data_IF_007992785997
#
_entry.id   IF_007992785997
#
_cell.length_a   1.000
_cell.length_b   1.000
_cell.length_c   1.000
_cell.angle_alpha   90.00
_cell.angle_beta   90.00
_cell.angle_gamma   90.00
#
_symmetry.space_group_name_H-M   'P 1'
#
loop_
_entity.id
_entity.type
_entity.pdbx_description
1 polymer ?
#
# COMPACT_ATOMS: atom_id res chain seq x y z
N UNK A 1 22.91 13.01 -13.00
CA UNK A 1 22.44 12.02 -13.25
C UNK A 1 21.67 11.41 -11.90
N UNK A 2 20.46 10.93 -12.11
CA UNK A 2 19.83 10.16 -11.16
C UNK A 2 20.33 9.12 -10.49
N UNK A 3 20.29 9.00 -8.89
CA UNK A 3 20.54 8.03 -8.55
C UNK A 3 19.45 7.29 -8.53
N UNK A 4 20.16 6.10 -7.78
CA UNK A 4 19.40 4.98 -7.87
C UNK A 4 18.69 4.89 -6.61
N UNK A 5 17.45 4.11 -6.33
CA UNK A 5 16.99 4.05 -5.17
C UNK A 5 17.76 4.19 -3.44
N UNK A 6 18.50 3.18 -3.82
CA UNK A 6 19.27 2.71 -2.69
C UNK A 6 20.35 3.89 -2.38
N UNK A 7 21.16 4.34 -3.22
CA UNK A 7 21.49 5.13 -3.43
C UNK A 7 21.29 6.89 -2.47
N UNK A 8 20.09 7.09 -3.33
CA UNK A 8 18.87 8.18 -2.96
C UNK A 8 18.70 7.98 -1.49
N UNK A 9 18.46 7.00 -1.23
CA UNK A 9 18.08 6.83 0.59
C UNK A 9 19.69 6.84 1.14
N UNK A 10 20.50 6.56 1.24
CA UNK A 10 21.81 6.67 1.31
C UNK A 10 21.84 8.43 1.96
N UNK A 11 22.10 8.70 0.54
CA UNK A 11 22.21 10.29 0.75
C UNK A 11 21.08 11.01 1.88
N UNK A 12 19.71 10.68 1.14
CA UNK A 12 19.31 11.55 1.96
C UNK A 12 19.12 11.12 3.59
N UNK A 13 19.42 9.70 4.14
CA UNK A 13 19.48 9.30 5.27
C UNK A 13 21.29 9.99 5.98
N UNK A 14 22.08 10.05 5.04
CA UNK A 14 23.74 10.57 5.29
C UNK A 14 23.40 12.85 5.94
N UNK A 15 22.56 13.27 5.33
CA UNK A 15 22.34 14.87 5.03
C UNK A 15 21.04 15.42 6.00
N UNK A 16 20.72 14.16 6.55
CA UNK A 16 19.60 14.37 7.48
C UNK A 16 19.96 15.15 8.91
N UNK A 17 19.28 16.32 9.04
CA UNK A 17 19.50 17.31 10.33
C UNK A 17 18.34 17.42 11.26
N UNK A 18 17.19 16.43 11.04
CA UNK A 18 16.34 16.88 11.93
C UNK A 18 15.72 14.70 12.13
N UNK A 19 16.18 14.18 11.70
CA UNK A 19 15.27 12.58 11.64
C UNK A 19 17.01 12.22 11.58
N UNK A 20 17.16 10.56 12.43
CA UNK A 20 18.07 10.05 12.09
C UNK A 20 17.32 8.41 11.91
N UNK A 21 18.22 7.64 11.89
CA UNK A 21 17.85 6.14 11.52
C UNK A 21 18.51 5.41 12.79
N UNK A 22 17.30 4.55 13.94
CA UNK A 22 17.55 4.20 15.35
C UNK A 22 17.99 2.70 15.03
N UNK A 23 19.25 2.39 14.70
CA UNK A 23 20.04 0.68 14.73
C UNK A 23 19.43 0.09 15.25
N UNK A 24 19.28 0.46 16.63
CA UNK A 24 18.76 -0.63 17.49
C UNK A 24 17.39 -0.81 17.30
N UNK A 25 16.48 -0.03 16.99
CA UNK A 25 15.19 0.17 16.51
C UNK A 25 15.03 -0.80 14.96
N UNK A 26 15.94 -0.98 14.45
CA UNK A 26 15.78 -1.43 13.20
C UNK A 26 16.09 -3.17 13.59
N UNK A 27 17.04 -3.51 14.76
CA UNK A 27 17.29 -4.88 14.93
C UNK A 27 16.12 -5.57 15.38
N UNK A 28 15.65 -4.38 16.60
CA UNK A 28 14.11 -5.35 17.31
C UNK A 28 13.29 -5.46 16.24
N UNK A 29 12.71 -4.44 15.36
CA UNK A 29 11.91 -5.13 14.36
C UNK A 29 12.30 -5.90 13.32
N UNK A 30 13.67 -6.23 13.13
CA UNK A 30 13.93 -7.29 12.15
C UNK A 30 13.46 -8.70 13.23
N UNK A 31 13.84 -8.74 14.40
CA UNK A 31 13.59 -9.83 15.48
C UNK A 31 12.34 -10.35 15.42
N UNK A 32 11.30 -9.29 15.78
CA UNK A 32 9.69 -9.09 15.84
C UNK A 32 8.97 -9.69 14.61
N UNK A 33 9.50 -9.04 13.45
CA UNK A 33 9.08 -9.54 12.00
C UNK A 33 9.48 -11.30 11.53
N UNK A 34 11.29 -11.50 12.23
CA UNK A 34 11.48 -12.79 11.51
C UNK A 34 10.50 -13.89 12.47
N UNK A 35 10.01 -13.53 14.00
CA UNK A 35 9.27 -13.82 15.12
C UNK A 35 7.55 -14.57 14.19
N UNK A 36 7.38 -13.23 14.06
CA UNK A 36 5.90 -13.50 13.36
C UNK A 36 5.92 -14.26 12.03
N UNK A 37 7.63 -14.23 11.43
CA UNK A 37 7.25 -15.16 10.01
C UNK A 37 7.37 -16.68 10.92
N UNK A 38 7.94 -16.91 11.81
CA UNK A 38 8.13 -18.00 12.18
C UNK A 38 6.65 -18.49 12.87
N UNK A 39 5.87 -17.69 13.51
CA UNK A 39 4.56 -18.53 14.03
C UNK A 39 3.26 -18.34 13.01
N UNK A 40 3.57 -17.65 12.08
CA UNK A 40 2.54 -17.43 10.95
C UNK A 40 1.83 -16.04 11.05
N UNK A 41 2.09 -15.54 12.25
CA UNK A 41 0.78 -14.38 12.45
C UNK A 41 1.35 -12.91 11.28
N UNK A 42 2.66 -13.19 10.62
CA UNK A 42 3.11 -12.61 9.81
C UNK A 42 3.07 -13.96 8.20
N UNK A 43 2.29 -13.30 7.39
CA UNK A 43 2.73 -14.07 5.87
C UNK A 43 2.49 -13.50 4.78
N UNK A 44 3.48 -13.50 3.63
CA UNK A 44 3.46 -12.79 2.49
C UNK A 44 2.02 -13.14 2.30
N UNK A 45 1.67 -14.45 2.10
CA UNK A 45 0.08 -14.79 1.40
C UNK A 45 -0.58 -13.73 1.99
N UNK A 46 -1.08 -13.36 2.63
CA UNK A 46 -1.98 -12.32 3.20
C UNK A 46 -2.71 -11.01 2.51
N UNK A 47 -1.33 -10.63 1.91
CA UNK A 47 -0.87 -9.44 1.02
C UNK A 47 -1.86 -9.50 0.35
N UNK A 48 -1.56 -11.28 -0.78
CA UNK A 48 -2.37 -11.88 -1.76
C UNK A 48 -4.09 -11.83 -1.64
N UNK A 49 -4.44 -12.32 -0.07
CA UNK A 49 -5.42 -12.21 0.07
C UNK A 49 -6.87 -11.59 0.53
N UNK A 50 -6.61 -9.88 0.11
CA UNK A 50 -7.29 -9.02 -0.23
C UNK A 50 -7.78 -8.59 -1.41
N UNK A 51 -9.42 -9.31 -1.19
CA UNK A 51 -9.86 -9.94 -2.49
C UNK A 51 -10.30 -8.42 -3.18
N UNK A 52 -9.65 -7.57 -3.10
CA UNK A 52 -9.81 -5.94 -3.61
C UNK A 52 -8.98 -6.25 -4.41
N UNK A 53 -7.67 -6.45 -4.54
CA UNK A 53 -5.90 -6.63 -5.22
C UNK A 53 -6.44 -7.41 -6.65
N UNK A 54 -6.15 -6.67 -7.78
CA UNK A 54 -5.94 -7.60 -8.67
C UNK A 54 -5.29 -9.15 -8.55
N UNK A 55 -5.93 -10.06 -9.29
CA UNK A 55 -4.81 -11.04 -9.66
C UNK A 55 -3.44 -11.05 -9.78
N UNK A 56 -2.82 -11.71 -9.09
CA UNK A 56 -0.82 -11.37 -9.37
C UNK A 56 -1.18 -11.63 -10.87
N UNK A 57 -1.80 -12.11 -11.72
CA UNK A 57 -1.67 -12.70 -13.06
C UNK A 57 -2.03 -11.53 -13.91
N UNK A 58 -2.56 -10.12 -13.30
CA UNK A 58 -3.28 -8.94 -13.99
C UNK A 58 -2.40 -8.03 -14.47
N UNK A 59 -2.45 -7.82 -16.17
CA UNK A 59 -1.39 -7.42 -16.61
C UNK A 59 -1.50 -5.39 -15.94
N UNK A 60 -2.39 -5.08 -15.34
CA UNK A 60 -2.39 -3.67 -14.55
C UNK A 60 -1.58 -3.95 -13.25
N UNK A 61 -1.63 -5.29 -12.63
CA UNK A 61 -1.54 -5.62 -11.29
C UNK A 61 -0.33 -4.21 -10.62
N UNK A 62 0.61 -4.52 -11.27
CA UNK A 62 1.75 -3.42 -10.73
C UNK A 62 1.16 -1.81 -10.91
N UNK A 63 0.84 -1.32 -11.97
CA UNK A 63 0.35 -0.01 -11.90
C UNK A 63 -1.23 0.13 -11.08
N UNK A 64 -1.18 -0.73 -10.45
CA UNK A 64 -2.60 -0.71 -9.45
C UNK A 64 -1.96 -0.67 -7.76
N UNK A 65 -0.92 -1.31 -7.82
CA UNK A 65 -0.10 -1.34 -6.28
C UNK A 65 0.40 0.17 -6.34
N UNK A 66 1.03 0.45 -7.35
CA UNK A 66 1.74 1.79 -7.41
C UNK A 66 0.89 3.32 -6.77
N UNK A 67 -0.23 3.38 -7.54
CA UNK A 67 -1.74 3.88 -7.04
C UNK A 67 -1.86 3.66 -5.99
N UNK A 68 -2.23 2.15 -5.47
CA UNK A 68 -2.52 2.50 -4.24
C UNK A 68 -1.76 2.75 -2.86
N UNK A 69 -0.06 2.20 -3.17
CA UNK A 69 0.76 2.90 -2.11
C UNK A 69 1.25 4.19 -2.50
N UNK A 70 1.00 4.96 -3.55
CA UNK A 70 0.84 6.57 -3.68
C UNK A 70 0.05 7.21 -2.85
N UNK A 71 -0.96 6.14 -2.44
CA UNK A 71 -2.69 7.20 -2.04
C UNK A 71 -2.04 6.63 -0.56
N UNK A 72 -1.68 5.84 0.00
CA UNK A 72 -1.75 4.64 1.35
C UNK A 72 -1.59 5.67 2.33
N UNK A 73 -1.19 7.32 2.30
CA UNK A 73 -0.54 7.64 3.21
C UNK A 73 -2.28 8.63 4.06
N UNK A 74 -3.33 9.05 3.38
CA UNK A 74 -4.06 10.01 3.86
C UNK A 74 -5.69 9.25 4.34
N UNK A 75 -5.53 8.44 5.35
CA UNK A 75 -6.48 7.70 6.10
C UNK A 75 -6.66 7.56 7.33
N UNK A 76 -5.51 7.97 7.95
CA UNK A 76 -5.50 8.47 9.42
C UNK A 76 -6.40 9.28 9.94
N UNK A 77 -7.37 9.05 10.58
CA UNK A 77 -8.11 9.98 11.41
C UNK A 77 -8.21 9.98 12.92
N UNK A 78 -7.89 10.92 13.84
CA UNK A 78 -7.65 10.90 15.26
C UNK A 78 -9.41 10.72 15.82
N UNK A 79 -10.38 10.82 15.09
CA UNK A 79 -12.16 10.67 15.26
C UNK A 79 -12.11 9.44 14.15
N UNK A 80 -12.73 8.23 15.42
CA UNK A 80 -13.42 7.07 14.64
C UNK A 80 -14.61 7.18 13.80
N UNK A 81 -15.31 8.67 13.93
CA UNK A 81 -16.45 8.43 13.28
C UNK A 81 -16.56 9.30 12.09
N UNK A 82 -15.31 10.12 11.86
CA UNK A 82 -15.05 11.08 10.62
C UNK A 82 -14.43 10.28 9.54
N UNK A 83 -14.28 8.91 9.77
CA UNK A 83 -13.50 8.40 9.01
C UNK A 83 -14.36 7.81 7.44
N UNK A 84 -13.78 8.30 6.36
CA UNK A 84 -14.36 7.97 4.63
C UNK A 84 -14.51 6.30 4.52
N UNK A 85 -16.07 6.49 4.27
CA UNK A 85 -16.35 4.66 4.00
C UNK A 85 -16.53 4.95 2.63
N UNK A 86 -16.16 4.12 2.48
CA UNK A 86 -16.62 3.02 1.19
C UNK A 86 -17.13 1.70 1.21
N UNK A 87 -18.41 1.30 0.77
CA UNK A 87 -18.75 -0.04 1.05
C UNK A 87 -18.50 -0.48 2.54
N UNK A 88 -18.82 0.18 3.42
CA UNK A 88 -18.84 0.01 4.74
C UNK A 88 -17.34 -0.38 5.21
N UNK A 89 -16.57 -0.43 4.55
CA UNK A 89 -14.97 -0.44 4.91
C UNK A 89 -14.51 1.52 4.77
N UNK A 90 -13.18 0.69 5.74
CA UNK A 90 -12.27 2.18 6.02
C UNK A 90 -10.85 1.75 6.11
N UNK A 91 -10.28 3.21 5.70
CA UNK A 91 -8.92 2.98 5.74
C UNK A 91 -8.38 2.42 4.53
N UNK A 92 -7.43 2.20 4.11
CA UNK A 92 -6.64 1.12 2.86
C UNK A 92 -7.82 0.27 2.34
N UNK A 93 -9.23 -0.38 3.15
CA UNK A 93 -9.72 -1.05 2.36
C UNK A 93 -10.98 -0.33 1.89
N UNK A 94 -11.25 0.82 2.37
CA UNK A 94 -12.58 1.97 1.75
C UNK A 94 -11.87 2.53 0.15
N UNK A 95 -9.98 2.66 0.24
CA UNK A 95 -9.00 2.93 -0.70
C UNK A 95 -9.04 1.86 -1.94
N UNK A 96 -8.77 0.69 -1.62
CA UNK A 96 -8.93 -0.31 -2.60
C UNK A 96 -10.45 -0.56 -2.75
N UNK A 97 -11.78 -0.49 -2.22
CA UNK A 97 -13.14 -0.17 -2.78
C UNK A 97 -13.22 0.72 -4.44
N UNK A 98 -12.58 1.86 -3.76
CA UNK A 98 -12.70 3.08 -4.49
C UNK A 98 -12.36 2.82 -6.01
N UNK A 99 -11.00 2.63 -6.28
CA UNK A 99 -10.09 2.43 -7.22
C UNK A 99 -11.36 1.19 -7.95
N UNK A 100 -11.47 0.01 -7.15
CA UNK A 100 -12.06 -0.79 -7.58
C UNK A 100 -13.45 -0.40 -8.59
N UNK A 101 -14.18 0.21 -7.93
CA UNK A 101 -15.16 0.73 -8.62
C UNK A 101 -15.27 1.94 -9.46
N UNK A 102 -14.00 2.90 -9.54
CA UNK A 102 -13.75 3.12 -10.50
C UNK A 102 -13.37 2.63 -11.82
N UNK A 103 -12.39 1.77 -11.63
CA UNK A 103 -12.14 1.12 -12.97
C UNK A 103 -12.99 -0.10 -13.28
N UNK A 104 -13.91 -0.38 -12.45
CA UNK A 104 -15.39 -1.37 -12.93
C UNK A 104 -15.90 -0.31 -13.70
N UNK A 105 -16.61 0.79 -13.12
CA UNK A 105 -17.55 1.67 -14.48
C UNK A 105 -16.56 2.25 -15.40
N UNK A 106 -15.60 2.23 -15.42
CA UNK A 106 -14.59 2.74 -16.68
C UNK A 106 -14.87 1.72 -17.48
N UNK A 107 -14.63 0.26 -17.73
CA UNK A 107 -14.63 -0.69 -18.22
C UNK A 107 -16.23 -0.74 -18.79
N UNK A 108 -17.39 -0.95 -17.85
CA UNK A 108 -18.72 -0.56 -18.20
C UNK A 108 -18.61 0.64 -19.49
N UNK A 109 -18.02 1.61 -19.03
CA UNK A 109 -18.66 2.93 -19.92
C UNK A 109 -18.10 2.65 -21.26
N UNK A 110 -16.95 1.93 -21.28
CA UNK A 110 -16.49 2.01 -22.79
C UNK A 110 -16.82 1.20 -23.77
N UNK A 111 -17.35 -0.37 -22.62
CA UNK A 111 -17.49 -1.44 -23.32
C UNK A 111 -19.51 -1.02 -24.38
N UNK A 112 -19.81 0.37 -23.59
CA UNK A 112 -21.65 0.71 -23.99
C UNK A 112 -20.92 1.43 -25.30
N UNK A 113 -20.15 2.20 -25.28
CA UNK A 113 -19.67 3.41 -26.27
C UNK A 113 -19.48 2.60 -27.49
N UNK A 114 -18.53 1.03 -27.62
CA UNK A 114 -17.92 0.73 -28.44
C UNK A 114 -19.24 -0.31 -28.41
N UNK A 115 -20.16 -0.73 -28.62
CA UNK A 115 -21.58 -1.29 -28.25
C UNK A 115 -22.79 -0.65 -29.66
#
# INVERSE_FOLDING_TARGET
MALMPRESGKLIANLAKNVFIEEEGINNLAQEVLEGLKTGAVSIEKFSQCEMHPNSGHPKAIDWIFVLDTLNFSFWSSNPDDKWKVNGQTGYFALCAAIKRAIDLLTMFFRRLLS
#
